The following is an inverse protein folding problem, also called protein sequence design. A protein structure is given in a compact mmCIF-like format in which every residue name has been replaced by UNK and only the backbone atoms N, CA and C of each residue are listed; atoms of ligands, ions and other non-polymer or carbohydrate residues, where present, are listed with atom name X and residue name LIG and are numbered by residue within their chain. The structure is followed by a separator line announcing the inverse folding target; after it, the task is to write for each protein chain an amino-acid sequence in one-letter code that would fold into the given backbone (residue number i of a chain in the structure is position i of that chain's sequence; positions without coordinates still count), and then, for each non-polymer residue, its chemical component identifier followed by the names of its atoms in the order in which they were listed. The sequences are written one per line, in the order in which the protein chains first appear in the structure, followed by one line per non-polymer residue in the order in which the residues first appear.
data_IF_884125012611
#
_entry.id   IF_884125012611
#
_cell.length_a   1.000
_cell.length_b   1.000
_cell.length_c   1.000
_cell.angle_alpha   90.00
_cell.angle_beta   90.00
_cell.angle_gamma   90.00
#
_symmetry.space_group_name_H-M   'P 1'
#
loop_
_entity.id
_entity.type
_entity.pdbx_description
1 polymer ?
#
# COMPACT_ATOMS: atom_id res chain seq x y z
N UNK A 1 23.23 -34.05 -51.02
CA UNK A 1 21.47 -34.49 -50.34
C UNK A 1 22.49 -34.39 -49.06
N UNK A 2 21.65 -33.94 -47.79
CA UNK A 2 21.84 -34.19 -46.46
C UNK A 2 22.98 -32.81 -45.56
N UNK A 3 22.42 -32.11 -45.04
CA UNK A 3 22.93 -31.91 -43.97
C UNK A 3 22.99 -32.26 -42.55
N UNK A 4 24.00 -32.37 -41.98
CA UNK A 4 23.98 -32.58 -40.60
C UNK A 4 24.46 -31.65 -39.53
N UNK A 5 24.57 -31.08 -38.64
CA UNK A 5 25.21 -30.18 -37.56
C UNK A 5 25.74 -31.29 -36.64
N UNK A 6 27.15 -30.96 -36.35
CA UNK A 6 27.56 -31.70 -34.97
C UNK A 6 26.97 -31.27 -33.44
N UNK A 7 27.35 -32.44 -32.85
CA UNK A 7 26.36 -32.13 -31.29
C UNK A 7 27.37 -32.29 -30.04
N UNK A 8 26.84 -31.65 -29.05
CA UNK A 8 27.65 -31.27 -28.09
C UNK A 8 27.71 -32.58 -26.88
N UNK A 9 29.20 -32.97 -26.44
CA UNK A 9 29.73 -33.47 -25.01
C UNK A 9 30.92 -32.75 -24.38
N UNK A 10 31.46 -32.42 -23.59
CA UNK A 10 30.79 -32.48 -22.40
C UNK A 10 31.66 -31.47 -20.92
N UNK A 11 31.21 -31.92 -20.05
CA UNK A 11 31.38 -32.78 -18.82
C UNK A 11 30.66 -31.09 -17.50
N UNK A 12 30.15 -32.23 -16.83
CA UNK A 12 29.62 -31.41 -15.68
C UNK A 12 30.15 -31.07 -14.13
N UNK A 13 29.97 -29.10 -13.87
CA UNK A 13 29.87 -29.20 -12.08
C UNK A 13 28.82 -29.07 -11.37
N UNK A 14 28.50 -30.22 -10.68
CA UNK A 14 27.56 -30.09 -9.87
C UNK A 14 28.34 -29.21 -8.40
N UNK A 15 27.42 -28.65 -7.95
CA UNK A 15 27.10 -28.81 -6.57
C UNK A 15 26.72 -27.40 -5.78
N UNK A 16 25.81 -27.83 -4.91
CA UNK A 16 24.81 -26.88 -4.31
C UNK A 16 24.45 -24.89 -4.40
N UNK A 17 23.21 -24.97 -4.80
CA UNK A 17 22.46 -24.39 -4.90
C UNK A 17 21.15 -24.76 -4.70
N UNK A 18 20.38 -24.62 -3.54
CA UNK A 18 18.88 -25.50 -3.49
C UNK A 18 17.56 -25.14 -4.86
N UNK A 19 17.38 -25.74 -5.63
CA UNK A 19 16.74 -25.40 -6.73
C UNK A 19 15.21 -25.42 -6.17
N UNK A 20 14.73 -24.19 -5.27
CA UNK A 20 13.39 -24.22 -4.87
C UNK A 20 12.39 -24.49 -6.15
N UNK A 21 12.09 -25.48 -6.47
CA UNK A 21 11.12 -25.20 -8.11
C UNK A 21 9.97 -25.15 -7.87
N UNK A 22 10.08 -23.36 -8.28
CA UNK A 22 8.77 -22.75 -8.51
C UNK A 22 8.28 -23.27 -9.63
N UNK A 23 7.01 -24.28 -9.32
CA UNK A 23 5.93 -24.92 -9.65
C UNK A 23 5.63 -23.56 -10.55
N UNK A 24 5.35 -23.75 -11.95
CA UNK A 24 5.20 -22.82 -13.08
C UNK A 24 3.40 -22.11 -12.81
N UNK A 25 3.60 -21.08 -11.87
CA UNK A 25 2.39 -21.03 -11.27
C UNK A 25 1.84 -19.93 -12.72
N UNK A 26 0.27 -20.43 -13.09
CA UNK A 26 0.10 -20.08 -14.12
C UNK A 26 0.74 -18.29 -14.97
N UNK A 27 0.77 -18.13 -15.90
CA UNK A 27 0.66 -16.72 -16.43
C UNK A 27 -0.49 -15.98 -16.48
N UNK A 28 -1.11 -15.47 -15.07
CA UNK A 28 -1.93 -15.00 -15.12
C UNK A 28 -2.30 -13.48 -15.30
N UNK A 29 -2.79 -12.77 -16.57
CA UNK A 29 -3.01 -11.75 -17.41
C UNK A 29 -3.07 -10.74 -17.05
N UNK A 30 -2.66 -9.36 -17.74
CA UNK A 30 -2.43 -8.59 -16.05
C UNK A 30 -3.16 -7.62 -15.58
N UNK A 31 -4.56 -8.13 -15.80
CA UNK A 31 -5.71 -7.52 -15.79
C UNK A 31 -6.05 -8.56 -14.32
N UNK A 32 -6.33 -9.13 -14.09
CA UNK A 32 -6.94 -9.96 -13.05
C UNK A 32 -6.50 -10.30 -11.72
N UNK A 33 -5.57 -9.57 -11.12
CA UNK A 33 -5.69 -9.15 -9.59
C UNK A 33 -6.80 -8.39 -9.04
N UNK A 34 -6.91 -6.71 -10.18
CA UNK A 34 -8.09 -5.97 -9.34
C UNK A 34 -8.79 -5.63 -11.06
N UNK A 35 -9.76 -6.36 -11.78
CA UNK A 35 -10.07 -5.83 -13.07
C UNK A 35 -10.81 -4.56 -12.80
N UNK A 36 -9.61 -3.50 -13.27
CA UNK A 36 -10.24 -1.78 -12.91
C UNK A 36 -9.91 -1.36 -14.40
N UNK A 37 -11.02 -0.55 -14.87
CA UNK A 37 -11.26 0.25 -16.09
C UNK A 37 -10.84 1.35 -16.05
N UNK A 38 -10.64 2.18 -14.84
CA UNK A 38 -9.85 3.86 -14.85
C UNK A 38 -9.57 3.61 -13.52
N UNK A 39 -8.12 4.45 -13.31
CA UNK A 39 -7.65 4.79 -11.84
C UNK A 39 -7.14 5.84 -12.40
N UNK A 40 -6.74 6.79 -11.43
CA UNK A 40 -6.18 8.03 -11.67
C UNK A 40 -4.57 7.56 -10.68
N UNK A 41 -4.19 9.03 -11.17
CA UNK A 41 -2.21 8.77 -11.17
C UNK A 41 -2.40 9.85 -9.75
N UNK A 42 -3.77 10.24 -9.04
CA UNK A 42 -3.25 10.70 -7.77
C UNK A 42 -4.28 10.04 -6.71
N UNK A 43 -4.14 9.99 -5.15
CA UNK A 43 -5.26 10.00 -4.01
C UNK A 43 -5.97 11.29 -3.95
N UNK A 44 -7.31 10.52 -3.34
CA UNK A 44 -7.99 11.45 -3.47
C UNK A 44 -8.00 12.56 -1.80
N UNK A 45 -8.26 13.64 -1.77
CA UNK A 45 -8.18 14.34 -0.61
C UNK A 45 -8.36 13.74 0.94
N UNK A 46 -9.75 12.97 0.77
CA UNK A 46 -10.47 12.00 1.92
C UNK A 46 -9.04 11.10 2.40
N UNK A 47 -8.26 10.17 1.47
CA UNK A 47 -7.50 9.29 1.93
C UNK A 47 -5.98 9.98 2.25
N UNK A 48 -5.90 11.66 2.25
CA UNK A 48 -4.66 11.68 2.20
C UNK A 48 -4.15 11.96 4.10
N UNK A 49 -3.36 11.59 4.32
CA UNK A 49 -2.22 12.41 5.29
C UNK A 49 -1.63 10.97 5.89
N UNK A 50 -0.98 11.33 7.16
CA UNK A 50 0.10 10.44 7.94
C UNK A 50 -1.16 9.74 8.34
N UNK A 51 -0.86 7.89 8.88
CA UNK A 51 -1.83 6.85 9.85
C UNK A 51 -0.71 6.47 10.50
N UNK A 52 -1.01 5.49 11.70
CA UNK A 52 -0.25 4.87 12.24
C UNK A 52 -0.82 3.44 12.34
N UNK A 53 -0.62 2.10 12.76
CA UNK A 53 -1.08 0.43 12.86
C UNK A 53 -0.57 0.76 14.73
N UNK A 54 -0.79 -0.41 15.21
CA UNK A 54 -0.66 -1.46 16.38
C UNK A 54 0.55 -2.02 16.62
N UNK A 55 1.49 -1.59 15.12
CA UNK A 55 2.63 -2.38 15.04
C UNK A 55 3.63 -1.24 14.85
N UNK A 56 3.40 -0.55 15.78
CA UNK A 56 4.45 0.77 15.02
C UNK A 56 4.53 1.44 13.64
N UNK A 57 4.25 0.92 12.74
CA UNK A 57 4.99 1.55 11.39
C UNK A 57 3.79 2.45 10.97
N UNK A 58 4.37 3.59 10.53
CA UNK A 58 3.57 4.65 9.51
C UNK A 58 4.00 4.78 8.39
N UNK A 59 2.45 5.21 8.07
CA UNK A 59 2.27 5.45 6.53
C UNK A 59 2.10 6.95 6.45
N UNK A 60 2.34 7.51 5.07
CA UNK A 60 2.02 8.77 4.44
C UNK A 60 1.49 8.55 3.16
N UNK A 61 -0.02 9.21 2.91
CA UNK A 61 -0.28 8.77 1.57
C UNK A 61 -0.27 10.63 1.32
N UNK A 62 0.11 10.46 0.37
CA UNK A 62 -0.11 11.70 -0.25
C UNK A 62 -0.90 12.38 -1.98
N UNK A 63 -0.53 13.07 -2.21
CA UNK A 63 -1.13 13.21 -3.72
C UNK A 63 -0.58 12.42 -4.84
N UNK A 64 0.63 12.62 -4.77
CA UNK A 64 1.17 12.09 -5.97
C UNK A 64 1.90 10.78 -5.76
N UNK A 65 1.80 10.31 -4.15
CA UNK A 65 2.84 9.28 -3.69
C UNK A 65 2.07 8.65 -2.49
N UNK A 66 2.56 7.04 -2.19
CA UNK A 66 2.54 6.69 -0.47
C UNK A 66 3.72 6.40 -0.16
N UNK A 67 4.00 6.29 1.01
CA UNK A 67 5.15 5.81 1.83
C UNK A 67 5.02 5.06 2.67
N UNK A 68 5.86 4.33 3.27
CA UNK A 68 5.54 3.66 4.51
C UNK A 68 7.05 3.20 5.31
N UNK A 69 6.66 3.45 6.48
CA UNK A 69 8.01 3.68 7.42
C UNK A 69 9.50 4.59 6.52
N UNK A 70 9.01 5.57 6.43
CA UNK A 70 9.66 6.48 5.27
C UNK A 70 10.13 5.73 4.23
N UNK A 71 10.23 4.42 3.57
CA UNK A 71 10.24 4.58 2.22
C UNK A 71 8.72 4.76 1.16
N UNK A 72 8.89 5.49 0.14
CA UNK A 72 8.12 5.39 -0.76
C UNK A 72 8.06 4.04 -1.46
N UNK A 73 6.49 3.63 -1.61
CA UNK A 73 6.15 2.30 -2.12
C UNK A 73 5.47 2.40 -3.56
N UNK A 74 4.80 3.20 -3.69
CA UNK A 74 4.24 4.02 -4.77
C UNK A 74 4.01 5.65 -5.37
N UNK A 75 4.73 5.92 -6.68
CA UNK A 75 4.65 7.29 -7.07
C UNK A 75 3.96 7.37 -8.48
N UNK A 76 3.62 8.78 -8.68
CA UNK A 76 2.86 8.64 -10.14
C UNK A 76 3.73 9.06 -11.29
N UNK A 77 4.98 9.46 -11.12
CA UNK A 77 6.43 9.39 -11.77
C UNK A 77 7.00 7.82 -12.11
N UNK A 78 6.67 7.08 -11.32
CA UNK A 78 6.79 5.90 -11.89
C UNK A 78 6.42 4.86 -12.96
N UNK A 79 6.71 3.94 -13.03
CA UNK A 79 6.17 2.97 -13.95
C UNK A 79 6.01 1.36 -13.44
N UNK A 80 5.17 0.76 -14.43
CA UNK A 80 4.74 -0.78 -14.01
C UNK A 80 3.69 -0.63 -12.64
N UNK A 81 3.75 -1.52 -11.77
CA UNK A 81 3.34 -1.84 -10.53
C UNK A 81 3.55 -0.96 -9.47
N UNK A 82 4.65 0.26 -9.40
CA UNK A 82 5.08 1.03 -8.66
C UNK A 82 4.46 2.16 -8.86
N UNK A 83 3.96 2.54 -10.31
CA UNK A 83 2.90 4.22 -10.55
C UNK A 83 1.99 3.69 -9.28
N UNK A 84 1.81 5.05 -8.80
CA UNK A 84 0.51 5.18 -8.46
C UNK A 84 -0.45 5.23 -9.18
N UNK A 85 -1.46 4.10 -9.12
CA UNK A 85 -2.52 3.84 -9.78
C UNK A 85 -4.16 3.88 -8.87
N UNK A 86 -4.35 5.04 -8.43
CA UNK A 86 -5.43 4.74 -7.37
C UNK A 86 -6.72 4.51 -8.08
N UNK A 87 -7.95 3.78 -7.29
CA UNK A 87 -9.17 2.84 -7.87
C UNK A 87 -9.94 2.49 -6.92
N UNK A 88 -11.18 2.63 -7.62
CA UNK A 88 -12.16 1.55 -6.87
C UNK A 88 -12.04 -0.04 -7.44
N UNK A 89 -11.73 -0.97 -6.22
CA UNK A 89 -12.10 -2.34 -7.00
C UNK A 89 -13.25 -3.11 -6.56
N UNK A 90 -14.40 -2.82 -5.66
CA UNK A 90 -15.75 -3.35 -5.55
C UNK A 90 -16.21 -1.95 -4.92
N UNK A 91 -17.58 -2.44 -5.06
CA UNK A 91 -18.66 -1.62 -3.87
C UNK A 91 -18.04 -0.73 -2.79
N UNK A 92 -16.73 -1.16 -2.28
CA UNK A 92 -16.55 -0.59 -0.43
C UNK A 92 -15.08 -0.54 -0.65
N UNK A 93 -14.49 -1.55 -1.49
CA UNK A 93 -12.68 -1.51 -1.68
C UNK A 93 -11.63 -0.40 -2.45
N UNK A 94 -10.65 -0.30 -2.59
CA UNK A 94 -9.67 0.82 -3.44
C UNK A 94 -8.63 -0.19 -3.36
N UNK A 95 -7.72 -0.12 -4.56
CA UNK A 95 -6.02 -0.36 -4.31
C UNK A 95 -5.24 1.40 -4.67
N UNK A 96 -4.43 1.55 -4.09
CA UNK A 96 -3.08 2.33 -4.59
C UNK A 96 -2.22 2.22 -5.80
N UNK A 97 -2.33 0.07 -6.04
CA UNK A 97 -1.86 -0.01 -7.35
C UNK A 97 -3.07 -1.15 -8.08
N UNK A 98 -3.85 -0.10 -9.06
CA UNK A 98 -4.60 -0.79 -10.06
C UNK A 98 -3.70 -1.33 -11.38
N UNK A 99 -2.11 -1.31 -11.42
CA UNK A 99 -1.47 -1.95 -12.55
C UNK A 99 -0.50 -3.41 -11.67
N UNK A 100 -1.25 -4.06 -10.70
CA UNK A 100 -0.57 -5.04 -10.13
C UNK A 100 -1.08 -6.18 -11.04
N UNK A 101 0.07 -6.87 -11.82
CA UNK A 101 -0.49 -7.76 -12.41
C UNK A 101 -0.58 -9.51 -11.36
N UNK A 102 0.45 -9.60 -10.01
CA UNK A 102 0.00 -10.52 -9.82
C UNK A 102 -0.08 -9.57 -8.10
N UNK A 103 -0.52 -10.88 -7.02
CA UNK A 103 -0.97 -10.68 -5.54
C UNK A 103 0.04 -10.09 -4.84
N UNK A 104 1.43 -10.11 -4.95
CA UNK A 104 2.92 -10.11 -4.54
C UNK A 104 2.72 -8.72 -4.67
N UNK A 105 2.57 -8.18 -6.14
CA UNK A 105 2.59 -6.78 -6.40
C UNK A 105 1.78 -5.51 -6.23
N UNK A 106 0.47 -6.41 -5.32
CA UNK A 106 -0.93 -5.68 -5.11
C UNK A 106 -0.67 -4.50 -3.81
N UNK A 107 -1.05 -3.70 -3.80
CA UNK A 107 -1.29 -2.83 -2.25
C UNK A 107 -2.26 -3.56 -1.29
N UNK A 108 -2.75 -5.06 -1.83
CA UNK A 108 -3.79 -5.65 -1.52
C UNK A 108 -5.39 -4.48 -1.45
N UNK A 109 -6.44 -4.55 -0.48
CA UNK A 109 -7.67 -4.52 -0.81
C UNK A 109 -7.79 -3.30 0.50
N UNK A 110 -8.05 -1.69 0.06
CA UNK A 110 -8.22 -1.25 1.11
C UNK A 110 -9.93 -0.62 1.04
N UNK A 111 -10.06 0.12 1.92
CA UNK A 111 -11.04 1.07 2.78
C UNK A 111 -11.02 2.02 3.83
N UNK A 112 -11.53 3.07 3.56
CA UNK A 112 -11.66 4.30 3.98
C UNK A 112 -12.97 3.76 5.30
N UNK A 113 -12.43 4.20 6.47
CA UNK A 113 -13.89 4.28 7.12
C UNK A 113 -13.93 5.78 8.06
N UNK A 114 -15.09 5.79 8.69
CA UNK A 114 -14.54 6.27 9.85
C UNK A 114 -15.60 6.00 11.28
N UNK A 115 -14.75 5.86 12.37
CA UNK A 115 -15.03 5.44 13.52
C UNK A 115 -15.11 6.04 14.74
N UNK A 116 -15.99 6.44 15.28
CA UNK A 116 -16.05 7.72 16.49
C UNK A 116 -15.38 8.74 16.49
N UNK A 117 -15.87 9.20 14.85
CA UNK A 117 -15.11 10.45 14.67
C UNK A 117 -13.84 10.27 13.92
N UNK A 118 -12.88 9.28 14.21
CA UNK A 118 -11.87 9.45 13.51
C UNK A 118 -11.84 8.45 12.21
N UNK A 119 -10.70 8.96 11.76
CA UNK A 119 -10.89 8.36 10.13
C UNK A 119 -9.58 7.24 10.52
N UNK A 120 -9.98 5.80 9.49
CA UNK A 120 -9.35 4.63 9.77
C UNK A 120 -9.17 4.26 8.34
N UNK A 121 -8.20 3.96 7.70
CA UNK A 121 -7.73 3.55 6.65
C UNK A 121 -7.27 1.43 6.82
N UNK A 122 -8.37 0.59 6.41
CA UNK A 122 -8.12 -0.52 6.53
C UNK A 122 -7.75 -1.26 5.43
N UNK A 123 -6.45 -2.11 5.94
CA UNK A 123 -6.21 -3.03 4.55
C UNK A 123 -6.43 -4.74 4.96
N UNK A 124 -6.94 -5.07 3.99
CA UNK A 124 -7.49 -6.56 3.83
C UNK A 124 -6.64 -7.22 3.16
N UNK A 125 -5.91 -8.30 3.67
CA UNK A 125 -4.60 -8.50 3.22
C UNK A 125 -4.84 -10.35 2.90
N UNK A 126 -4.11 -11.04 1.92
CA UNK A 126 -4.00 -12.22 1.89
C UNK A 126 -4.97 -13.07 2.93
N UNK A 127 -5.30 -14.31 2.58
CA UNK A 127 -5.53 -15.08 3.80
C UNK A 127 -6.73 -14.75 5.42
N UNK A 128 -7.26 -13.46 5.12
CA UNK A 128 -7.89 -12.41 5.78
C UNK A 128 -7.20 -12.04 6.99
N UNK A 129 -6.37 -11.70 7.01
CA UNK A 129 -5.38 -10.37 8.01
C UNK A 129 -5.76 -9.35 7.41
N UNK A 130 -6.20 -8.00 8.98
CA UNK A 130 -6.65 -7.02 8.41
C UNK A 130 -5.48 -6.24 9.66
N UNK A 131 -5.42 -5.17 8.61
CA UNK A 131 -4.54 -4.15 9.25
C UNK A 131 -5.38 -2.88 9.16
N UNK A 132 -5.06 -2.45 10.32
CA UNK A 132 -6.38 -1.07 11.23
C UNK A 132 -5.22 0.24 10.89
N UNK A 133 -5.39 0.97 9.95
CA UNK A 133 -4.08 2.02 10.14
C UNK A 133 -4.89 3.49 10.38
N UNK A 134 -4.98 4.21 11.73
CA UNK A 134 -5.74 5.33 12.56
C UNK A 134 -4.44 6.17 11.85
N UNK A 135 -5.56 7.28 11.41
CA UNK A 135 -4.72 8.73 11.12
C UNK A 135 -4.62 9.27 12.43
N UNK A 136 -3.21 9.77 12.46
CA UNK A 136 -2.48 10.29 12.86
C UNK A 136 -3.49 12.08 13.30
N UNK A 137 -4.16 12.21 14.51
CA UNK A 137 -4.49 13.41 14.52
C UNK A 137 -3.25 13.95 15.74
N UNK A 138 -2.71 14.77 15.14
CA UNK A 138 -1.96 15.56 16.53
C UNK A 138 -2.57 16.10 17.39
N UNK A 139 -1.79 16.43 18.63
CA UNK A 139 -2.71 15.75 20.07
C UNK A 139 -3.39 17.44 20.02
N UNK A 140 -4.80 17.81 20.37
CA UNK A 140 -5.24 18.80 20.48
C UNK A 140 -4.47 19.39 21.17
N UNK A 141 -3.57 20.72 20.96
CA UNK A 141 -3.13 21.54 21.52
C UNK A 141 -4.19 22.51 22.41
N UNK A 142 -4.63 21.97 23.61
CA UNK A 142 -5.28 22.95 24.56
C UNK A 142 -4.47 23.96 24.41
N UNK A 143 -4.65 25.27 24.38
CA UNK A 143 -4.06 26.69 24.91
C UNK A 143 -4.77 26.31 26.22
N UNK A 144 -4.18 25.97 27.63
CA UNK A 144 -4.08 26.18 28.81
C UNK A 144 -3.50 27.78 28.75
N UNK A 145 -4.40 28.67 29.04
CA UNK A 145 -4.37 30.21 29.20
C UNK A 145 -3.85 29.98 31.05
N UNK A 146 -2.80 30.04 31.08
CA UNK A 146 -2.45 30.21 32.40
C UNK A 146 -3.37 31.43 33.24
N UNK A 147 -4.45 31.07 34.25
CA UNK A 147 -4.61 31.35 35.26
C UNK A 147 -4.11 32.98 35.43
N UNK A 148 -4.83 34.25 35.19
CA UNK A 148 -3.81 35.32 35.69
C UNK A 148 -4.67 35.82 37.45
N UNK A 149 -4.20 36.63 37.87
CA UNK A 149 -4.34 36.99 39.20
C UNK A 149 -5.64 37.60 39.03
N UNK A 150 -6.32 38.44 37.58
CA UNK A 150 -7.53 38.85 37.67
C UNK A 150 -8.30 37.57 37.52
N UNK A 151 -8.78 36.67 37.20
CA UNK A 151 -9.58 35.63 37.32
C UNK A 151 -10.10 35.19 38.46
N UNK A 152 -9.39 35.59 39.44
CA UNK A 152 -10.08 35.28 41.04
C UNK A 152 -10.67 36.52 41.77
N UNK A 153 -10.95 37.83 41.22
CA UNK A 153 -12.02 38.97 40.95
C UNK A 153 -12.95 39.09 40.92
N UNK A 154 -13.92 37.97 41.03
CA UNK A 154 -15.29 38.35 40.85
C UNK A 154 -16.22 36.97 41.63
N UNK A 155 -16.14 37.15 42.79
CA UNK A 155 -17.90 37.33 43.57
C UNK A 155 -17.70 38.06 45.27
N UNK A 156 -18.29 39.05 45.49
CA UNK A 156 -18.33 40.08 46.56
C UNK A 156 -19.80 40.11 46.86
#
# INVERSE_FOLDING_TARGET
MRIKQGLLLGITTLTFGGLIAFSASSTVSASNYFPVHHYHTYTPRSWRGTYTNSYGSTMNVNTYSVALDGKTIYKNTWSGWHKLAFAKVDSSHYTFNALAKYGYQSSRRWRLKYKSGKKELINYQAMGYTTVWHKYSPAVKYKFRTADNTDFFYDT
#
